data_IF_759442201932
#
_entry.id   IF_759442201932
#
_cell.length_a   1.000
_cell.length_b   1.000
_cell.length_c   1.000
_cell.angle_alpha   90.00
_cell.angle_beta   90.00
_cell.angle_gamma   90.00
#
_symmetry.space_group_name_H-M   'P 1'
#
loop_
_entity.id
_entity.type
_entity.pdbx_description
1 polymer ?
#
# COMPACT_ATOMS: atom_id res chain seq x y z
N UNK A 1 -6.51 -13.12 -0.92
CA UNK A 1 -6.82 -14.03 -0.68
C UNK A 1 -5.76 -15.18 -0.17
N UNK A 2 -5.62 -16.05 0.68
CA UNK A 2 -4.67 -17.26 1.22
C UNK A 2 -5.19 -18.30 0.75
N UNK A 3 -4.51 -19.71 0.23
CA UNK A 3 -5.25 -20.78 -0.41
C UNK A 3 -6.35 -21.07 -0.99
N UNK A 4 -6.59 -20.02 -1.88
CA UNK A 4 -7.73 -20.08 -2.54
C UNK A 4 -8.73 -20.16 -2.08
N UNK A 5 -8.94 -19.38 -0.76
CA UNK A 5 -10.21 -19.34 -0.02
C UNK A 5 -10.98 -18.24 -0.07
N UNK A 6 -11.78 -18.05 -1.19
CA UNK A 6 -12.76 -16.42 -1.88
C UNK A 6 -13.89 -16.22 -0.62
N UNK A 7 -14.18 -17.13 -0.16
CA UNK A 7 -15.44 -17.04 0.63
C UNK A 7 -15.04 -16.19 1.52
N UNK A 8 -14.24 -17.20 2.46
CA UNK A 8 -13.15 -16.29 3.44
C UNK A 8 -12.92 -15.25 3.69
N UNK A 9 -12.16 -14.63 2.20
CA UNK A 9 -11.92 -13.40 2.20
C UNK A 9 -12.80 -12.50 1.82
N UNK A 10 -14.40 -12.73 1.15
CA UNK A 10 -15.12 -11.70 1.30
C UNK A 10 -15.57 -11.71 2.67
N UNK A 11 -15.84 -12.61 3.60
CA UNK A 11 -16.63 -12.62 4.40
C UNK A 11 -15.45 -11.30 5.48
N UNK A 12 -14.32 -11.91 5.55
CA UNK A 12 -13.60 -10.90 5.88
C UNK A 12 -13.07 -9.05 5.73
N UNK A 13 -13.26 -8.92 3.82
CA UNK A 13 -13.44 -7.53 3.88
C UNK A 13 -15.10 -7.07 3.70
N UNK A 14 -16.21 -7.55 4.09
CA UNK A 14 -17.09 -6.95 4.54
C UNK A 14 -17.40 -6.82 5.99
N UNK A 15 -16.57 -7.92 6.50
CA UNK A 15 -16.44 -7.41 8.13
C UNK A 15 -16.09 -6.23 7.98
N UNK A 16 -14.21 -6.11 7.45
CA UNK A 16 -13.85 -4.63 7.80
C UNK A 16 -14.64 -3.66 7.31
N UNK A 17 -15.01 -3.73 6.39
CA UNK A 17 -15.99 -2.57 5.91
C UNK A 17 -16.92 -1.76 6.78
N UNK A 18 -17.87 -2.83 7.15
CA UNK A 18 -19.05 -2.51 8.33
C UNK A 18 -18.39 -2.58 9.57
N UNK A 19 -17.11 -2.68 9.79
CA UNK A 19 -16.61 -1.83 11.03
C UNK A 19 -16.06 -0.06 10.61
N UNK A 20 -16.11 0.01 9.37
CA UNK A 20 -15.16 1.64 9.35
C UNK A 20 -16.48 2.51 9.50
N UNK A 21 -17.64 2.28 9.15
CA UNK A 21 -19.15 2.71 8.95
C UNK A 21 -19.01 3.27 10.77
N UNK A 22 -19.10 2.64 12.31
CA UNK A 22 -19.62 3.28 13.17
C UNK A 22 -18.38 3.99 13.52
N UNK A 23 -17.55 3.50 13.05
CA UNK A 23 -16.28 4.58 13.40
C UNK A 23 -15.55 5.98 12.98
N UNK A 24 -16.60 6.13 11.81
CA UNK A 24 -16.29 7.23 10.72
C UNK A 24 -17.31 8.04 10.38
N UNK A 25 -18.49 7.33 11.06
CA UNK A 25 -19.71 8.41 10.32
C UNK A 25 -19.82 9.00 9.01
N UNK A 26 -18.52 7.92 7.73
CA UNK A 26 -18.59 8.30 6.64
C UNK A 26 -18.75 7.18 5.77
N UNK A 27 -18.86 7.41 4.58
CA UNK A 27 -19.29 6.34 3.90
C UNK A 27 -17.88 5.58 3.67
N UNK A 28 -17.61 4.32 3.93
CA UNK A 28 -16.44 3.15 4.81
C UNK A 28 -16.14 3.34 2.66
N UNK A 29 -17.23 3.19 1.52
CA UNK A 29 -15.96 2.92 0.30
C UNK A 29 -15.30 4.65 -0.15
N UNK A 30 -15.71 5.62 0.48
CA UNK A 30 -15.22 6.85 -0.14
C UNK A 30 -13.68 6.33 1.23
N UNK A 31 -14.07 5.84 2.16
CA UNK A 31 -12.43 6.12 3.35
C UNK A 31 -11.38 4.63 2.17
N UNK A 32 -12.27 3.55 1.43
CA UNK A 32 -11.41 2.54 1.09
C UNK A 32 -10.77 3.51 -0.18
N UNK A 33 -11.39 3.97 -0.79
CA UNK A 33 -10.90 5.04 -2.19
C UNK A 33 -9.82 5.76 -2.16
N UNK A 34 -9.83 6.57 -0.44
CA UNK A 34 -8.66 7.30 -0.11
C UNK A 34 -7.83 6.83 0.25
N UNK A 35 -7.42 6.05 1.89
CA UNK A 35 -6.58 5.26 1.78
C UNK A 35 -6.00 4.61 0.30
N UNK A 36 -6.78 3.62 -0.28
CA UNK A 36 -5.98 3.67 -1.63
C UNK A 36 -5.05 4.53 -2.27
N UNK A 37 -5.88 5.46 -2.92
CA UNK A 37 -5.47 6.78 -3.15
C UNK A 37 -4.14 7.27 -2.88
N UNK A 38 -3.84 7.37 -1.38
CA UNK A 38 -3.26 7.58 -0.43
C UNK A 38 -1.66 7.11 -0.43
N UNK A 39 -1.97 5.32 -0.80
CA UNK A 39 -0.84 4.56 -0.55
C UNK A 39 -0.37 4.49 -1.44
N UNK A 40 -1.36 4.90 -2.95
CA UNK A 40 -1.04 4.42 -3.94
C UNK A 40 0.67 5.50 -4.63
N UNK A 41 1.78 4.54 -4.69
CA UNK A 41 3.23 5.23 -5.31
C UNK A 41 2.77 5.77 -6.98
N UNK A 42 3.50 6.77 -7.63
CA UNK A 42 3.57 6.97 -8.36
C UNK A 42 4.80 7.11 -9.08
N UNK A 43 5.61 7.04 -7.90
CA UNK A 43 7.24 6.79 -8.15
C UNK A 43 7.89 5.54 -7.21
N UNK A 44 9.14 4.68 -7.80
CA UNK A 44 9.83 3.73 -6.91
C UNK A 44 11.16 3.57 -7.83
N UNK A 45 11.48 2.41 -7.09
CA UNK A 45 12.61 2.27 -7.47
C UNK A 45 12.54 1.10 -8.49
N UNK A 46 13.96 0.47 -9.28
CA UNK A 46 13.87 -0.43 -9.93
C UNK A 46 15.11 -1.08 -9.69
N UNK A 47 15.60 -2.10 -9.50
CA UNK A 47 17.29 -2.38 -9.36
C UNK A 47 17.43 -3.07 -10.65
N UNK A 48 18.92 -2.36 -11.33
CA UNK A 48 19.16 -2.64 -12.21
C UNK A 48 20.80 -2.89 -12.47
N UNK A 49 21.16 -4.03 -13.72
CA UNK A 49 22.34 -3.89 -13.60
C UNK A 49 23.13 -3.07 -14.71
N UNK A 50 24.25 -2.53 -14.46
CA UNK A 50 24.53 -1.38 -15.70
C UNK A 50 25.64 -2.51 -16.84
N UNK A 51 26.56 -1.81 -17.54
CA UNK A 51 27.32 -2.69 -18.37
C UNK A 51 28.59 -2.56 -17.80
N UNK A 52 29.35 -2.21 -16.63
CA UNK A 52 30.12 -2.55 -15.98
C UNK A 52 30.19 -3.20 -14.66
N UNK A 53 28.60 -4.09 -14.46
CA UNK A 53 28.44 -5.44 -14.11
C UNK A 53 27.55 -5.20 -12.31
N UNK A 54 27.92 -3.67 -11.98
CA UNK A 54 27.53 -3.49 -10.50
C UNK A 54 25.21 -3.10 -10.60
N UNK A 55 25.39 -3.36 -9.41
CA UNK A 55 23.92 -2.92 -9.22
C UNK A 55 23.58 -2.12 -8.80
N UNK A 56 22.92 -0.84 -9.09
CA UNK A 56 21.86 0.09 -9.28
C UNK A 56 20.40 0.66 -8.71
N UNK A 57 19.90 1.27 -7.65
CA UNK A 57 18.48 1.33 -7.65
C UNK A 57 18.26 3.07 -8.28
N UNK A 58 17.30 2.50 -9.79
CA UNK A 58 17.45 3.30 -10.79
C UNK A 58 15.75 3.96 -10.25
N UNK A 59 15.57 5.27 -10.13
CA UNK A 59 14.16 6.20 -10.54
C UNK A 59 13.27 5.92 -11.19
N UNK A 60 12.36 4.82 -11.67
CA UNK A 60 11.38 4.65 -12.40
C UNK A 60 9.77 5.36 -12.05
N UNK A 61 9.07 5.87 -12.90
CA UNK A 61 7.72 5.73 -12.40
C UNK A 61 6.71 4.63 -12.76
N UNK A 62 5.46 4.82 -12.27
CA UNK A 62 4.65 3.05 -11.64
C UNK A 62 3.51 3.60 -12.61
N UNK A 63 3.06 3.25 -13.08
CA UNK A 63 2.00 3.03 -13.80
C UNK A 63 1.07 2.66 -13.03
N UNK A 64 -0.19 3.56 -13.04
CA UNK A 64 -1.96 3.63 -12.19
C UNK A 64 -2.15 2.04 -11.94
N UNK A 65 -2.14 1.30 -12.99
CA UNK A 65 -2.71 -0.44 -12.40
C UNK A 65 -1.49 -0.70 -11.67
N UNK A 66 -0.10 -0.24 -11.69
CA UNK A 66 1.03 -1.56 -11.09
C UNK A 66 1.35 -0.73 -9.56
N UNK A 67 0.70 0.92 -9.28
CA UNK A 67 0.42 1.59 -8.33
C UNK A 67 -0.68 1.07 -7.53
N UNK A 68 -1.62 0.87 -7.92
CA UNK A 68 -2.68 0.53 -6.91
C UNK A 68 -2.39 -0.89 -6.62
N UNK A 69 -2.00 -1.95 -7.81
CA UNK A 69 -1.74 -2.88 -6.94
C UNK A 69 -0.77 -3.30 -6.10
N UNK A 70 0.21 -2.51 -6.00
CA UNK A 70 1.22 -2.26 -4.79
C UNK A 70 0.43 -2.09 -3.66
N UNK A 71 -0.43 -0.68 -3.93
CA UNK A 71 -0.60 -0.04 -2.47
C UNK A 71 -1.97 -1.31 -1.64
N UNK A 72 -2.69 -1.97 -2.99
CA UNK A 72 -3.03 -2.98 -2.20
C UNK A 72 -2.43 -3.76 -1.36
N UNK A 73 -1.35 -4.24 -1.94
CA UNK A 73 -0.41 -5.20 -1.26
C UNK A 73 0.08 -4.54 0.00
N UNK A 74 0.59 -3.69 0.13
CA UNK A 74 1.42 -3.04 1.01
C UNK A 74 0.21 -2.45 2.59
N UNK A 75 -1.13 -2.48 1.68
CA UNK A 75 -2.50 -2.21 3.17
C UNK A 75 -2.46 -3.41 3.80
N UNK A 76 -2.55 -4.67 2.54
CA UNK A 76 -2.70 -6.18 3.05
C UNK A 76 -1.22 -6.39 4.12
N UNK A 77 -0.07 -6.10 3.97
CA UNK A 77 1.09 -6.51 4.85
C UNK A 77 1.12 -5.67 6.34
N UNK A 78 0.67 -4.69 6.10
CA UNK A 78 0.47 -3.59 7.07
C UNK A 78 -0.58 -3.85 8.17
N UNK A 79 -1.41 -4.34 7.37
CA UNK A 79 -2.73 -5.20 8.57
C UNK A 79 -2.31 -6.16 8.67
N UNK A 80 -1.83 -6.96 8.10
CA UNK A 80 -1.38 -8.55 8.57
C UNK A 80 -0.38 -8.27 9.81
N UNK A 81 0.40 -7.43 10.28
CA UNK A 81 1.64 -7.19 11.25
C UNK A 81 1.18 -6.41 12.17
N UNK A 82 -0.43 -5.60 11.77
CA UNK A 82 -0.53 -5.28 13.31
C UNK A 82 -1.35 -5.84 14.27
N UNK A 83 -0.88 -5.17 15.44
CA UNK A 83 -1.49 -5.57 16.53
C UNK A 83 -2.90 -5.74 16.86
N UNK A 84 -3.73 -6.80 17.22
CA UNK A 84 -5.08 -7.16 17.24
C UNK A 84 -5.43 -8.84 16.66
N UNK A 85 -7.04 -9.19 17.35
CA UNK A 85 -7.76 -10.21 17.56
C UNK A 85 -8.10 -10.83 16.17
N UNK A 86 -8.42 -10.29 15.51
CA UNK A 86 -9.24 -10.29 14.17
C UNK A 86 -8.97 -9.89 13.01
N UNK A 87 -8.46 -10.27 11.66
CA UNK A 87 -8.40 -9.87 10.84
C UNK A 87 -8.79 -8.07 10.09
N UNK A 88 -10.26 -8.82 10.40
CA UNK A 88 -10.98 -8.01 9.84
C UNK A 88 -10.95 -6.68 10.61
N UNK A 89 -10.50 -6.69 12.09
CA UNK A 89 -10.76 -5.47 12.87
C UNK A 89 -9.45 -4.69 12.32
N UNK A 90 -8.02 -5.74 12.09
CA UNK A 90 -7.13 -5.24 11.76
C UNK A 90 -6.85 -4.24 10.35
N UNK A 91 -7.36 -4.65 9.43
CA UNK A 91 -7.94 -4.00 8.10
C UNK A 91 -8.78 -2.72 8.23
N UNK A 92 -9.86 -2.78 8.80
CA UNK A 92 -10.38 -1.69 9.15
C UNK A 92 -9.42 -0.36 9.80
N UNK A 93 -9.13 -1.09 10.77
CA UNK A 93 -8.46 -0.10 11.61
C UNK A 93 -6.75 0.69 10.52
N UNK A 94 -6.58 -0.07 9.41
CA UNK A 94 -5.34 0.49 8.84
C UNK A 94 -6.20 1.23 7.69
N UNK A 95 -6.93 1.08 7.24
CA UNK A 95 -7.81 1.83 6.48
C UNK A 95 -8.05 2.81 6.31
N UNK A 96 -8.53 3.02 7.83
CA UNK A 96 -9.05 4.28 8.43
C UNK A 96 -7.78 5.19 8.54
N UNK A 97 -6.62 4.98 9.11
CA UNK A 97 -5.46 4.79 9.64
C UNK A 97 -4.61 5.84 8.16
N UNK A 98 -4.67 4.51 7.22
CA UNK A 98 -4.22 5.20 5.80
C UNK A 98 -5.06 6.03 5.21
N UNK A 99 -6.39 6.39 4.62
CA UNK A 99 -7.37 7.36 4.81
C UNK A 99 -7.12 8.90 5.59
N UNK A 100 -6.26 8.51 6.62
CA UNK A 100 -5.71 9.84 7.56
C UNK A 100 -4.15 9.96 7.33
N UNK A 101 -3.83 9.46 6.81
CA UNK A 101 -2.39 9.64 6.05
C UNK A 101 -1.55 9.08 7.27
N UNK A 102 -1.72 8.48 8.12
CA UNK A 102 -0.81 7.65 8.90
C UNK A 102 -1.01 5.79 8.49
N UNK A 103 0.23 5.35 8.96
CA UNK A 103 0.32 3.67 9.26
C UNK A 103 1.47 3.22 8.72
N UNK A 104 1.80 2.01 8.85
CA UNK A 104 2.63 1.23 8.16
C UNK A 104 3.24 1.25 6.82
N UNK A 105 1.84 1.13 6.24
CA UNK A 105 1.63 1.50 4.45
C UNK A 105 1.96 2.95 3.88
N UNK A 106 1.38 4.05 4.62
CA UNK A 106 2.02 5.30 4.31
C UNK A 106 3.96 5.41 4.18
N UNK A 107 4.08 5.48 5.47
CA UNK A 107 5.20 5.21 6.04
C UNK A 107 6.13 4.52 4.85
N UNK A 108 5.97 3.43 4.06
CA UNK A 108 6.68 2.92 3.40
C UNK A 108 6.70 2.96 2.16
N UNK A 109 5.23 4.33 1.89
CA UNK A 109 5.47 5.01 0.51
C UNK A 109 6.59 5.96 0.50
N UNK A 110 6.62 6.73 1.51
CA UNK A 110 7.43 7.81 1.73
C UNK A 110 9.16 7.43 2.16
N UNK A 111 9.04 6.03 2.89
CA UNK A 111 10.31 5.43 2.52
C UNK A 111 11.02 5.52 0.98
N UNK A 112 9.89 5.05 0.42
CA UNK A 112 10.21 4.60 -1.10
C UNK A 112 10.54 5.91 -2.13
N UNK A 113 9.34 7.06 -1.76
CA UNK A 113 9.84 8.24 -2.34
C UNK A 113 11.01 8.86 -1.60
N UNK A 114 11.27 8.74 -0.31
CA UNK A 114 12.74 9.17 -0.05
C UNK A 114 14.29 8.58 -1.08
N UNK A 115 14.12 7.38 -0.84
CA UNK A 115 14.88 6.71 -1.68
C UNK A 115 14.93 6.73 -3.06
N UNK A 116 13.96 7.34 -3.59
CA UNK A 116 13.83 7.62 -5.04
C UNK A 116 14.39 9.03 -5.25
N UNK A 117 14.17 10.46 -4.09
CA UNK A 117 15.18 11.25 -4.42
C UNK A 117 16.46 11.32 -3.99
N UNK A 118 17.18 10.36 -3.51
CA UNK A 118 18.20 9.78 -2.47
C UNK A 118 18.95 9.53 -4.23
N UNK A 119 18.12 8.59 -5.18
CA UNK A 119 18.87 7.95 -6.24
C UNK A 119 18.48 8.82 -7.91
N UNK A 120 17.79 10.56 -7.65
CA UNK A 120 17.55 11.39 -8.61
C UNK A 120 18.37 11.27 -9.94
N UNK A 121 19.75 11.67 -9.77
CA UNK A 121 20.76 11.81 -10.29
C UNK A 121 20.81 10.48 -11.03
N UNK A 122 20.23 9.58 -11.06
CA UNK A 122 20.43 8.07 -11.61
C UNK A 122 19.31 7.54 -12.54
N UNK A 123 18.14 9.15 -12.70
CA UNK A 123 17.36 8.62 -13.64
C UNK A 123 17.49 8.43 -15.24
N UNK A 124 18.70 8.88 -15.56
CA UNK A 124 18.86 8.81 -16.54
C UNK A 124 19.24 7.07 -17.45
N UNK A 125 19.40 6.44 -15.93
CA UNK A 125 19.59 4.80 -16.54
C UNK A 125 18.10 4.32 -16.63
N UNK A 126 17.03 4.68 -17.40
CA UNK A 126 16.11 4.14 -17.07
C UNK A 126 16.11 3.32 -17.98
#
# INVERSE_FOLDING_TARGET
MKDGKKSLAYQILYRAVKKIQPNTETNPLLVLRQAIRRVTPNIGVKTRRNKKGSTRKVPIEIGSKQGRALAIRWLLEASQKRPGRNMAFKLSSELVDAAKGSGGDIRKKEATHRMVEANRALAHFR
#
